data_IF_829096071492
#
_entry.id   IF_829096071492
#
_cell.length_a   1.000
_cell.length_b   1.000
_cell.length_c   1.000
_cell.angle_alpha   90.00
_cell.angle_beta   90.00
_cell.angle_gamma   90.00
#
_symmetry.space_group_name_H-M   'P 1'
#
loop_
_entity.id
_entity.type
_entity.pdbx_description
1 polymer ?
#
# COMPACT_ATOMS: atom_id res chain seq x y z
N UNK A 1 8.44 18.04 -8.20
CA UNK A 1 9.98 17.00 -8.04
C UNK A 1 9.97 16.04 -7.08
N UNK A 2 9.90 16.45 -5.53
CA UNK A 2 9.70 15.50 -4.39
C UNK A 2 8.74 14.90 -4.45
N UNK A 3 7.30 15.50 -4.78
CA UNK A 3 6.14 15.08 -4.43
C UNK A 3 6.31 13.61 -5.09
N UNK A 4 6.70 13.81 -6.75
CA UNK A 4 6.70 12.74 -8.09
C UNK A 4 7.80 11.33 -7.23
N UNK A 5 9.36 11.78 -6.96
CA UNK A 5 10.21 10.95 -6.14
C UNK A 5 9.48 10.02 -4.91
N UNK A 6 8.73 10.84 -4.08
CA UNK A 6 7.89 10.05 -2.81
C UNK A 6 7.02 9.36 -3.15
N UNK A 7 5.98 9.50 -4.15
CA UNK A 7 5.18 8.33 -5.20
C UNK A 7 6.33 7.19 -5.05
N UNK A 8 7.22 7.67 -6.11
CA UNK A 8 8.07 6.28 -6.79
C UNK A 8 8.41 5.54 -5.41
N UNK A 9 9.36 6.12 -4.44
CA UNK A 9 9.15 5.41 -3.57
C UNK A 9 8.15 4.40 -2.69
N UNK A 10 7.02 4.98 -2.29
CA UNK A 10 6.07 4.95 -1.95
C UNK A 10 5.91 2.98 -2.90
N UNK A 11 5.85 3.36 -4.64
CA UNK A 11 5.26 1.87 -5.00
C UNK A 11 6.54 0.79 -5.00
N UNK A 12 7.39 1.72 -5.19
CA UNK A 12 8.68 0.35 -5.00
C UNK A 12 9.04 -0.44 -3.42
N UNK A 13 8.49 1.00 -2.05
CA UNK A 13 8.71 0.13 -0.85
C UNK A 13 7.56 -0.48 -0.53
N UNK A 14 6.06 -0.34 -0.98
CA UNK A 14 4.91 -0.85 -0.72
C UNK A 14 4.60 -2.21 -1.57
N UNK A 15 5.27 -2.68 -2.68
CA UNK A 15 5.16 -4.13 -3.17
C UNK A 15 6.24 -4.91 -2.38
N UNK A 16 7.03 -5.20 -1.50
CA UNK A 16 8.15 -5.87 -0.81
C UNK A 16 7.36 -5.83 0.35
N UNK A 17 6.22 -5.09 1.18
CA UNK A 17 5.88 -4.86 2.58
C UNK A 17 4.52 -5.51 2.59
N UNK A 18 3.53 -5.66 1.19
CA UNK A 18 2.77 -6.71 0.82
C UNK A 18 2.81 -7.79 0.54
N UNK A 19 4.11 -8.31 0.38
CA UNK A 19 4.72 -9.41 0.30
C UNK A 19 5.18 -10.11 1.38
N UNK A 20 5.64 -9.35 2.30
CA UNK A 20 6.31 -9.50 3.76
C UNK A 20 5.04 -9.88 4.42
N UNK A 21 3.73 -9.10 4.58
CA UNK A 21 2.98 -9.10 5.35
C UNK A 21 2.10 -10.38 4.98
N UNK A 22 1.63 -10.33 3.29
CA UNK A 22 1.30 -11.69 3.43
C UNK A 22 1.75 -12.71 3.44
N UNK A 23 3.08 -13.47 3.25
CA UNK A 23 3.49 -14.50 4.09
C UNK A 23 3.47 -14.51 5.67
N UNK A 24 3.94 -13.64 6.62
CA UNK A 24 3.81 -13.35 7.96
C UNK A 24 1.89 -13.80 8.44
N UNK A 25 1.14 -13.36 7.63
CA UNK A 25 -0.13 -13.49 8.41
C UNK A 25 -0.44 -14.64 7.62
N UNK A 26 -0.69 -15.39 6.38
CA UNK A 26 -0.85 -16.09 5.15
C UNK A 26 -0.20 -17.68 6.12
N UNK A 27 0.99 -17.46 6.28
CA UNK A 27 1.90 -18.53 6.73
C UNK A 27 1.90 -18.77 8.08
N UNK A 28 2.28 -17.88 8.88
CA UNK A 28 2.98 -17.86 10.42
C UNK A 28 1.52 -17.15 11.76
N UNK A 29 0.98 -17.02 11.23
CA UNK A 29 -0.66 -16.68 12.20
C UNK A 29 -1.65 -17.31 11.68
N UNK A 30 -1.66 -17.91 10.39
CA UNK A 30 -2.68 -18.99 10.17
C UNK A 30 -3.82 -18.37 9.99
N UNK A 31 -4.10 -16.76 9.40
CA UNK A 31 -5.49 -15.77 9.78
C UNK A 31 -5.97 -16.14 8.18
N UNK A 32 -6.53 -16.86 8.03
CA UNK A 32 -7.01 -17.32 6.27
C UNK A 32 -8.52 -16.35 6.33
N UNK A 33 -8.86 -16.66 5.03
CA UNK A 33 -9.76 -15.53 4.76
C UNK A 33 -9.92 -14.35 4.69
N UNK A 34 -11.39 -13.98 4.97
CA UNK A 34 -11.64 -12.30 4.65
C UNK A 34 -10.76 -11.79 5.44
N UNK A 35 -10.76 -11.94 6.61
CA UNK A 35 -10.27 -11.30 7.73
C UNK A 35 -8.59 -11.50 7.71
N UNK A 36 -7.68 -12.33 7.53
CA UNK A 36 -6.74 -12.38 6.76
C UNK A 36 -6.65 -11.32 5.86
N UNK A 37 -7.10 -11.24 4.78
CA UNK A 37 -6.73 -9.94 4.00
C UNK A 37 -7.12 -8.59 4.66
N UNK A 38 -8.21 -8.37 5.37
CA UNK A 38 -8.20 -7.07 6.05
C UNK A 38 -7.38 -6.90 7.29
N UNK A 39 -6.44 -7.63 7.94
CA UNK A 39 -5.44 -7.91 8.66
C UNK A 39 -4.21 -7.33 8.17
N UNK A 40 -3.96 -7.80 6.95
CA UNK A 40 -2.56 -7.67 6.24
C UNK A 40 -2.56 -6.27 5.46
N UNK A 41 -4.08 -5.94 4.62
CA UNK A 41 -3.96 -4.48 4.28
C UNK A 41 -3.85 -3.69 5.77
N UNK A 42 -4.38 -3.95 5.98
CA UNK A 42 -4.39 -2.89 7.97
C UNK A 42 -2.59 -2.38 8.26
N UNK A 43 -2.31 -3.92 8.52
CA UNK A 43 -0.77 -3.46 8.67
C UNK A 43 0.25 -3.38 7.95
N UNK A 44 -0.29 -3.68 6.36
CA UNK A 44 1.05 -3.01 5.39
C UNK A 44 0.40 -1.58 5.61
N UNK A 45 -0.44 -0.96 5.45
CA UNK A 45 -0.71 0.10 5.53
C UNK A 45 -0.08 1.19 6.67
N UNK A 46 -0.23 0.43 7.72
CA UNK A 46 0.53 0.86 9.16
C UNK A 46 1.98 0.99 8.95
N UNK A 47 2.47 0.29 8.31
CA UNK A 47 4.09 0.15 8.30
C UNK A 47 4.50 0.77 6.95
N UNK A 48 3.45 0.83 6.04
CA UNK A 48 3.68 1.66 4.54
C UNK A 48 4.10 3.17 5.48
N UNK A 49 2.61 3.78 6.39
CA UNK A 49 2.67 5.27 6.72
C UNK A 49 3.99 5.46 7.96
N UNK A 50 4.42 4.53 8.62
CA UNK A 50 5.73 4.80 9.59
C UNK A 50 6.76 5.10 8.71
N UNK A 51 7.35 4.23 7.62
CA UNK A 51 7.91 4.29 6.76
C UNK A 51 7.93 5.87 6.18
N UNK A 52 6.66 6.38 5.92
CA UNK A 52 6.65 7.80 5.37
C UNK A 52 6.78 8.82 6.25
N UNK A 53 6.75 8.68 7.28
CA UNK A 53 7.07 9.36 8.82
C UNK A 53 8.39 9.11 8.83
N UNK A 54 8.94 8.06 8.83
CA UNK A 54 10.79 8.15 8.96
C UNK A 54 11.15 9.10 7.55
N UNK A 55 10.50 8.82 6.19
CA UNK A 55 11.52 9.36 5.41
C UNK A 55 11.13 10.94 5.68
N UNK A 56 10.21 11.21 6.25
CA UNK A 56 9.69 12.83 6.36
C UNK A 56 10.86 13.31 7.18
N UNK A 57 11.57 12.93 8.09
CA UNK A 57 12.90 13.18 8.83
C UNK A 57 13.81 13.98 7.87
N UNK A 58 14.02 12.96 6.44
CA UNK A 58 14.62 13.72 5.65
C UNK A 58 14.68 14.14 5.06
N UNK A 59 15.56 15.83 5.09
CA UNK A 59 15.12 16.89 4.58
C UNK A 59 15.26 17.42 3.08
N UNK A 60 15.32 16.54 2.56
CA UNK A 60 15.45 16.32 0.95
C UNK A 60 13.83 15.82 0.55
N UNK A 61 13.36 14.82 1.25
CA UNK A 61 12.30 14.27 1.15
C UNK A 61 11.21 14.46 1.80
N UNK A 62 11.03 15.24 2.63
CA UNK A 62 10.05 15.93 3.34
C UNK A 62 9.10 16.77 2.73
N UNK A 63 8.11 16.11 2.96
CA UNK A 63 6.24 16.77 2.80
C UNK A 63 5.44 17.19 3.58
N UNK A 64 4.83 18.10 3.48
CA UNK A 64 3.62 18.76 4.09
C UNK A 64 2.92 17.19 4.27
N UNK A 65 2.05 17.11 5.61
CA UNK A 65 1.25 16.15 5.69
C UNK A 65 0.35 15.66 4.84
N UNK A 66 -0.58 16.46 4.40
CA UNK A 66 -1.36 16.51 3.21
C UNK A 66 -0.70 16.00 2.05
N UNK A 67 0.49 16.25 1.66
CA UNK A 67 1.04 15.87 0.23
C UNK A 67 1.68 14.82 0.50
N UNK A 68 2.58 14.38 2.09
CA UNK A 68 2.67 12.74 1.93
C UNK A 68 1.14 12.10 2.05
N UNK A 69 0.74 11.95 2.85
CA UNK A 69 -1.07 11.13 2.63
C UNK A 69 -1.26 11.28 0.80
N UNK A 70 -1.37 12.43 0.46
CA UNK A 70 -1.67 11.84 -1.13
C UNK A 70 -0.21 11.24 -1.63
N UNK A 71 0.77 11.37 -1.75
CA UNK A 71 1.74 10.89 -2.17
C UNK A 71 1.64 9.06 -1.82
N UNK A 72 1.19 8.94 -0.77
CA UNK A 72 0.69 7.21 -0.54
C UNK A 72 -0.76 6.67 -1.12
N UNK A 73 -1.79 7.49 -1.13
CA UNK A 73 -2.42 7.36 -2.08
C UNK A 73 -2.23 6.98 -3.19
N UNK A 74 -1.53 8.11 -4.17
CA UNK A 74 -1.20 7.71 -5.46
C UNK A 74 -0.07 6.70 -6.06
N UNK A 75 0.92 6.33 -4.68
CA UNK A 75 1.33 5.18 -4.60
C UNK A 75 0.36 3.53 -4.68
N UNK A 76 -0.11 3.18 -3.91
CA UNK A 76 -0.78 2.27 -3.30
C UNK A 76 -2.29 2.40 -4.79
N UNK A 77 -2.72 3.41 -5.15
CA UNK A 77 -3.31 3.65 -6.39
C UNK A 77 -2.72 3.08 -8.01
N UNK A 78 -1.71 3.75 -8.08
CA UNK A 78 -0.90 3.00 -9.38
C UNK A 78 -0.42 2.16 -9.10
N UNK A 79 -0.12 1.16 -7.87
CA UNK A 79 0.42 -0.02 -7.60
C UNK A 79 -0.69 -0.82 -7.57
N UNK A 80 -2.06 -0.74 -7.21
CA UNK A 80 -2.78 -0.94 -7.72
C UNK A 80 -4.10 -1.33 -9.20
N UNK A 81 -3.22 -0.91 -9.72
CA UNK A 81 -4.14 -0.25 -10.99
C UNK A 81 -3.14 -1.11 -11.95
N UNK A 82 -1.59 -1.08 -11.80
CA UNK A 82 -0.66 -2.18 -12.59
C UNK A 82 -1.00 -3.43 -11.99
N UNK A 83 -1.17 -4.22 -10.72
CA UNK A 83 -1.49 -5.33 -10.54
C UNK A 83 -3.11 -5.66 -11.00
N UNK A 84 -4.04 -5.22 -11.14
CA UNK A 84 -5.34 -5.33 -11.73
C UNK A 84 -4.94 -5.69 -13.22
N UNK A 85 -4.22 -4.69 -14.16
CA UNK A 85 -4.16 -4.87 -15.18
C UNK A 85 -3.43 -5.59 -15.48
N UNK A 86 -2.23 -6.23 -14.42
CA UNK A 86 -1.38 -7.55 -14.97
C UNK A 86 -2.85 -8.75 -14.74
N UNK A 87 -3.34 -8.92 -13.82
CA UNK A 87 -4.41 -10.00 -13.62
C UNK A 87 -5.56 -9.52 -15.12
N UNK A 88 -6.03 -9.32 -15.54
CA UNK A 88 -7.05 -9.08 -16.45
C UNK A 88 -6.24 -9.10 -17.58
N UNK A 89 -5.66 -7.95 -18.04
CA UNK A 89 -4.97 -8.66 -19.47
C UNK A 89 -3.88 -9.58 -19.79
N UNK A 90 -3.37 -10.06 -18.97
CA UNK A 90 -2.34 -11.44 -19.73
C UNK A 90 -3.06 -12.38 -19.09
N UNK A 91 -3.44 -13.11 -20.41
CA UNK A 91 -4.26 -14.43 -20.55
C UNK A 91 -3.73 -15.08 -19.62
N UNK A 92 -2.05 -15.09 -18.97
CA UNK A 92 -1.44 -16.50 -19.01
C UNK A 92 -1.01 -16.03 -17.54
N UNK A 93 -1.03 -15.30 -16.53
CA UNK A 93 -0.47 -14.36 -15.92
C UNK A 93 -0.35 -15.85 -14.62
N UNK A 94 -1.13 -16.54 -13.95
CA UNK A 94 -0.99 -18.25 -13.39
C UNK A 94 0.07 -18.77 -14.01
N UNK A 95 0.50 -18.78 -15.20
CA UNK A 95 1.58 -19.73 -15.50
C UNK A 95 3.53 -18.78 -14.84
N UNK A 96 3.77 -17.82 -15.11
CA UNK A 96 4.09 -17.42 -14.33
C UNK A 96 4.77 -17.06 -12.95
N UNK A 97 4.59 -18.81 -12.32
CA UNK A 97 5.47 -19.05 -11.02
C UNK A 97 4.70 -18.83 -9.74
N UNK A 98 5.13 -18.33 -8.65
CA UNK A 98 4.62 -18.18 -7.16
C UNK A 98 3.87 -16.81 -6.83
N UNK A 99 4.17 -15.79 -7.81
CA UNK A 99 3.62 -14.82 -8.31
C UNK A 99 2.56 -14.31 -8.79
N UNK A 100 2.23 -15.40 -10.01
CA UNK A 100 0.57 -15.49 -11.06
C UNK A 100 -0.30 -15.81 -10.47
N UNK A 101 -0.35 -16.55 -9.20
CA UNK A 101 -1.83 -16.73 -8.62
C UNK A 101 -2.29 -15.52 -7.14
N UNK A 102 -1.18 -14.54 -6.89
CA UNK A 102 -1.65 -13.38 -5.78
C UNK A 102 -1.88 -11.93 -5.77
N UNK A 103 -1.60 -12.19 -7.71
CA UNK A 103 -2.23 -10.49 -7.98
C UNK A 103 -3.13 -9.87 -7.65
N UNK A 104 -4.18 -10.70 -8.25
CA UNK A 104 -5.77 -10.29 -7.45
C UNK A 104 -5.88 -10.34 -5.72
N UNK A 105 -5.39 -10.92 -5.48
CA UNK A 105 -5.52 -10.62 -3.79
C UNK A 105 -4.49 -9.27 -3.15
N UNK A 106 -3.53 -9.24 -3.70
CA UNK A 106 -2.65 -7.84 -3.87
C UNK A 106 -3.28 -6.38 -4.07
N UNK A 107 -3.89 -6.50 -5.61
CA UNK A 107 -4.65 -5.91 -6.16
C UNK A 107 -6.09 -5.11 -4.81
N UNK A 108 -6.70 -6.37 -4.30
CA UNK A 108 -7.46 -6.17 -3.26
C UNK A 108 -7.05 -5.73 -2.21
N UNK A 109 -5.81 -6.00 -1.93
CA UNK A 109 -5.22 -5.20 -0.62
C UNK A 109 -4.96 -3.50 -0.59
N UNK A 110 -4.68 -3.70 -1.86
CA UNK A 110 -4.29 -2.00 -2.46
C UNK A 110 -5.45 -1.14 -2.45
N UNK A 111 -6.70 -2.00 -2.76
CA UNK A 111 -8.04 -1.37 -2.46
C UNK A 111 -8.51 -0.86 -1.44
N UNK A 112 -8.34 -1.99 -0.60
CA UNK A 112 -8.32 -1.63 1.15
C UNK A 112 -7.56 -0.91 1.32
N UNK A 113 -6.10 -0.81 1.23
CA UNK A 113 -5.28 0.54 1.56
C UNK A 113 -5.78 1.68 0.96
N UNK A 114 -6.25 1.76 0.16
CA UNK A 114 -6.73 2.91 -0.47
C UNK A 114 -8.01 3.22 0.32
N UNK A 115 -9.18 2.63 0.63
CA UNK A 115 -10.07 2.82 1.58
C UNK A 115 -9.62 3.83 3.04
N UNK A 116 -8.40 2.72 3.85
CA UNK A 116 -8.23 2.98 4.79
C UNK A 116 -7.46 4.45 4.77
N UNK A 117 -6.72 4.45 3.70
CA UNK A 117 -5.82 6.18 3.36
C UNK A 117 -7.11 7.38 3.29
N UNK A 118 -8.37 6.74 3.15
CA UNK A 118 -8.99 8.18 2.73
C UNK A 118 -10.01 8.17 4.02
N UNK A 119 -10.29 7.21 4.64
CA UNK A 119 -10.52 7.35 6.05
C UNK A 119 -9.87 8.05 6.97
N UNK A 120 -8.75 7.13 7.17
CA UNK A 120 -7.59 8.54 8.07
C UNK A 120 -7.11 9.67 7.42
N UNK A 121 -7.44 10.39 6.15
CA UNK A 121 -7.13 11.41 5.78
C UNK A 121 -8.67 12.39 6.30
N UNK A 122 -9.76 11.97 6.37
CA UNK A 122 -10.85 12.25 6.61
C UNK A 122 -11.02 12.48 8.51
N UNK A 123 -10.13 11.50 8.89
CA UNK A 123 -10.13 11.18 10.53
C UNK A 123 -8.86 13.03 10.69
N UNK A 124 -7.91 13.04 10.03
CA UNK A 124 -6.92 13.78 11.00
C UNK A 124 -7.33 15.19 10.55
N UNK A 125 -8.44 15.29 8.92
CA UNK A 125 -9.10 16.81 8.98
C UNK A 125 -9.81 16.69 10.22
N UNK A 126 -10.51 16.04 10.47
CA UNK A 126 -11.86 16.51 11.28
C UNK A 126 -10.89 17.22 12.63
N UNK A 127 -10.35 15.94 13.03
CA UNK A 127 -9.42 16.88 14.33
C UNK A 127 -8.44 17.80 14.58
N UNK A 128 -8.85 18.25 13.31
CA UNK A 128 -7.21 20.01 13.07
C UNK A 128 -6.16 19.27 13.59
N UNK A 129 -5.72 18.19 12.85
CA UNK A 129 -3.82 18.16 13.51
C UNK A 129 -3.42 18.33 11.71
N UNK A 130 -2.93 19.67 12.40
CA UNK A 130 -1.92 20.78 11.67
C UNK A 130 -0.71 20.81 12.59
N UNK A 131 0.10 19.85 11.67
CA UNK A 131 1.48 19.74 11.80
C UNK A 131 2.91 20.06 11.04
#
# INVERSE_FOLDING_TARGET
MKFILRTVINIVILYPLIILCAKTIMSDLFIGGTLGVLFQSLITFILLYIVNLLLNKVEFLRLSMAKNLWSIKLGILILGLYLLGRELLVEHAIEYGVLGGFSLLFAIDCLIMLVLSITLDIILKRLKVEF
#
